data_IF_669105991693
#
_entry.id   IF_669105991693
#
_cell.length_a   1.000
_cell.length_b   1.000
_cell.length_c   1.000
_cell.angle_alpha   90.00
_cell.angle_beta   90.00
_cell.angle_gamma   90.00
#
_symmetry.space_group_name_H-M   'P 1'
#
loop_
_entity.id
_entity.type
_entity.pdbx_description
1 polymer ?
#
# COMPACT_ATOMS: atom_id res chain seq x y z
N UNK A 1 -10.07 19.42 7.60
CA UNK A 1 -9.81 18.32 7.30
C UNK A 1 -10.89 17.07 7.00
N UNK A 2 -10.50 16.12 6.50
CA UNK A 2 -11.22 14.78 5.70
C UNK A 2 -10.57 13.58 6.02
N UNK A 3 -10.88 12.67 6.43
CA UNK A 3 -10.73 11.10 6.47
C UNK A 3 -10.73 10.50 4.88
N UNK A 4 -10.04 9.79 4.20
CA UNK A 4 -9.74 9.06 2.92
C UNK A 4 -10.43 7.89 2.72
N UNK A 5 -9.97 7.17 3.52
CA UNK A 5 -9.57 5.66 4.02
C UNK A 5 -9.35 5.23 5.63
N UNK A 6 -9.73 4.09 5.59
CA UNK A 6 -9.49 3.48 7.36
C UNK A 6 -9.77 2.29 6.93
N UNK A 7 -8.40 0.95 7.34
CA UNK A 7 -8.40 -0.13 7.24
C UNK A 7 -8.23 -0.81 8.80
N UNK A 8 -8.83 -1.65 9.49
CA UNK A 8 -8.80 -2.84 10.33
C UNK A 8 -7.86 -4.26 9.29
N UNK A 9 -6.76 -4.33 10.35
CA UNK A 9 -5.96 -5.21 9.44
C UNK A 9 -5.19 -6.51 10.91
N UNK A 10 -5.29 -7.46 10.59
CA UNK A 10 -4.73 -8.80 11.40
C UNK A 10 -3.44 -8.75 11.08
N UNK A 11 -2.42 -8.27 11.89
CA UNK A 11 -1.09 -8.52 11.46
C UNK A 11 -0.83 -10.26 12.45
N UNK A 12 -0.14 -11.07 12.51
CA UNK A 12 0.49 -11.54 13.15
C UNK A 12 1.37 -11.59 13.81
N UNK A 13 1.58 -11.64 15.09
CA UNK A 13 2.34 -11.54 16.16
C UNK A 13 3.71 -12.26 15.83
N UNK A 14 3.20 -13.43 15.39
CA UNK A 14 4.84 -14.26 15.51
C UNK A 14 5.53 -13.43 14.59
N UNK A 15 5.88 -12.77 14.07
CA UNK A 15 7.20 -12.31 12.63
C UNK A 15 6.69 -13.50 11.09
N UNK A 16 5.50 -14.07 11.56
CA UNK A 16 5.26 -14.60 10.08
C UNK A 16 5.17 -14.30 8.79
N UNK A 17 6.08 -14.60 7.58
CA UNK A 17 5.83 -14.22 6.78
C UNK A 17 4.13 -14.02 6.06
N UNK A 18 3.26 -14.22 6.60
CA UNK A 18 1.97 -14.06 6.19
C UNK A 18 1.45 -12.86 5.58
N UNK A 19 0.84 -12.14 4.64
CA UNK A 19 0.13 -11.17 4.16
C UNK A 19 -0.28 -10.70 5.27
N UNK A 20 -0.56 -9.46 5.27
CA UNK A 20 -1.55 -8.83 6.84
C UNK A 20 -3.03 -8.87 6.09
N UNK A 21 -3.93 -9.96 7.09
CA UNK A 21 -5.30 -9.82 6.46
C UNK A 21 -6.45 -8.55 7.24
N UNK A 22 -6.90 -8.23 5.56
CA UNK A 22 -8.16 -7.00 5.80
C UNK A 22 -9.14 -7.25 6.17
N UNK A 23 -9.40 -6.92 7.50
CA UNK A 23 -10.44 -7.41 8.29
C UNK A 23 -11.73 -6.90 8.06
N UNK A 24 -11.78 -5.44 7.85
CA UNK A 24 -12.38 -4.30 7.57
C UNK A 24 -12.05 -3.28 6.73
N UNK A 25 -12.58 -2.48 5.89
CA UNK A 25 -12.02 -1.46 5.18
C UNK A 25 -12.99 -0.66 4.83
N UNK A 26 -12.97 0.74 4.94
CA UNK A 26 -14.10 2.06 4.81
C UNK A 26 -13.18 2.93 3.91
N UNK A 27 -13.86 3.88 2.87
CA UNK A 27 -13.54 4.80 2.01
C UNK A 27 -14.02 5.99 2.11
N UNK A 28 -14.17 7.15 1.49
CA UNK A 28 -14.79 8.22 1.92
C UNK A 28 -14.11 9.02 0.12
N UNK A 29 -14.70 8.33 -0.83
CA UNK A 29 -14.23 8.94 -2.53
C UNK A 29 -15.97 10.56 -2.61
N UNK A 30 -16.21 11.19 -1.22
CA UNK A 30 -17.19 11.87 -1.44
C UNK A 30 -16.56 13.19 -1.71
N UNK A 31 -15.21 13.56 -1.79
CA UNK A 31 -14.56 14.52 -2.74
C UNK A 31 -14.52 14.84 -4.27
N UNK A 32 -14.38 13.44 -4.36
CA UNK A 32 -14.61 13.55 -5.80
C UNK A 32 -16.44 13.63 -6.59
N UNK A 33 -16.22 14.21 -8.01
CA UNK A 33 -17.41 14.10 -8.35
C UNK A 33 -18.46 13.15 -8.43
N UNK A 34 -20.05 13.16 -8.30
CA UNK A 34 -20.85 12.79 -8.39
C UNK A 34 -20.57 11.56 -9.72
N UNK A 35 -20.83 11.98 -10.92
CA UNK A 35 -20.48 11.27 -11.66
C UNK A 35 -19.36 10.27 -11.72
N UNK A 36 -18.17 10.46 -11.25
CA UNK A 36 -16.75 9.60 -11.30
C UNK A 36 -16.59 8.82 -9.51
N UNK A 37 -18.07 8.93 -8.95
CA UNK A 37 -18.18 8.09 -7.76
C UNK A 37 -18.40 6.68 -8.11
N UNK A 38 -19.87 6.38 -8.90
CA UNK A 38 -20.63 5.56 -9.62
C UNK A 38 -19.39 4.59 -10.65
N UNK A 39 -18.28 5.23 -11.15
CA UNK A 39 -17.14 4.23 -11.53
C UNK A 39 -15.86 3.79 -11.56
N UNK A 40 -15.54 3.90 -10.08
CA UNK A 40 -14.20 3.82 -9.78
C UNK A 40 -14.45 3.52 -8.07
N UNK A 41 -14.52 1.78 -8.41
CA UNK A 41 -14.01 1.10 -7.05
C UNK A 41 -12.57 1.07 -6.56
N UNK A 42 -12.29 0.73 -5.61
CA UNK A 42 -11.27 0.92 -4.86
C UNK A 42 -10.57 -0.23 -4.18
N UNK A 43 -9.85 -0.75 -4.38
CA UNK A 43 -9.45 -2.00 -3.80
C UNK A 43 -7.95 -1.30 -3.02
N UNK A 44 -7.30 -2.49 -1.91
CA UNK A 44 -6.20 -1.62 -1.30
C UNK A 44 -5.89 -3.43 -0.68
N UNK A 45 -4.38 -3.41 -1.15
CA UNK A 45 -3.75 -4.73 -1.24
C UNK A 45 -2.36 -4.19 -0.22
N UNK A 46 -2.23 -5.23 0.84
CA UNK A 46 -1.09 -5.63 1.73
C UNK A 46 -0.50 -6.12 1.78
N UNK A 47 0.65 -6.54 1.76
CA UNK A 47 1.65 -7.30 1.73
C UNK A 47 2.86 -6.99 2.91
N UNK A 48 2.97 -8.49 3.33
CA UNK A 48 3.72 -7.92 4.77
C UNK A 48 4.89 -9.00 4.63
N UNK A 49 6.60 -8.21 4.83
CA UNK A 49 7.70 -9.19 4.91
C UNK A 49 8.36 -9.35 6.14
N UNK A 50 8.37 -10.20 7.18
CA UNK A 50 9.17 -10.33 7.89
C UNK A 50 8.79 -9.18 9.07
N UNK A 51 8.01 -8.79 9.01
CA UNK A 51 7.33 -7.86 10.31
C UNK A 51 6.73 -6.36 9.43
N UNK A 52 7.20 -5.84 8.61
CA UNK A 52 7.34 -4.97 7.45
C UNK A 52 6.57 -4.71 6.44
N UNK A 53 5.15 -4.19 6.83
CA UNK A 53 3.99 -4.19 5.73
C UNK A 53 4.16 -2.90 4.99
N UNK A 54 3.52 -2.92 3.83
CA UNK A 54 2.99 -2.13 2.69
C UNK A 54 1.94 -2.15 2.13
N UNK A 55 1.03 -1.31 2.25
CA UNK A 55 -0.31 -0.65 1.57
C UNK A 55 -0.35 -0.12 0.31
N UNK A 56 -0.83 -0.42 -0.58
CA UNK A 56 -1.51 0.02 -1.85
C UNK A 56 -2.75 0.45 -1.94
N UNK A 57 -2.89 1.69 -1.92
CA UNK A 57 -4.72 1.81 -2.74
C UNK A 57 -4.75 1.78 -4.15
N UNK A 58 -5.46 1.12 -4.89
CA UNK A 58 -5.34 1.30 -6.54
C UNK A 58 -6.57 0.84 -6.73
N UNK A 59 -7.19 1.50 -8.23
CA UNK A 59 -8.51 1.33 -8.83
C UNK A 59 -8.43 -0.36 -8.79
N UNK A 60 -9.51 -0.54 -8.94
CA UNK A 60 -10.44 -1.75 -9.18
C UNK A 60 -9.70 -2.76 -10.40
N UNK A 61 -9.55 -2.03 -11.30
CA UNK A 61 -8.88 -2.32 -12.66
C UNK A 61 -7.34 -2.54 -12.73
N UNK A 62 -6.49 -2.09 -11.44
CA UNK A 62 -5.43 -2.49 -11.55
C UNK A 62 -5.19 -3.68 -11.20
N UNK A 63 -4.19 -4.58 -11.99
CA UNK A 63 -4.12 -6.01 -12.08
C UNK A 63 -3.64 -6.15 -11.01
N UNK A 64 -3.88 -7.21 -10.04
CA UNK A 64 -3.52 -7.93 -8.70
C UNK A 64 -2.15 -8.19 -8.80
N UNK A 65 -1.64 -8.98 -9.69
CA UNK A 65 -0.34 -9.32 -10.02
C UNK A 65 0.65 -8.15 -9.91
N UNK A 66 0.22 -6.97 -10.80
CA UNK A 66 1.30 -5.90 -10.85
C UNK A 66 0.78 -5.46 -9.27
N UNK A 67 -0.12 -5.11 -8.51
CA UNK A 67 -0.18 -4.63 -7.24
C UNK A 67 1.13 -5.02 -6.44
N UNK A 68 0.50 -6.51 -6.12
CA UNK A 68 1.60 -7.52 -5.33
C UNK A 68 2.97 -7.26 -6.13
N UNK A 69 3.48 -7.13 -6.84
CA UNK A 69 4.83 -6.76 -7.51
C UNK A 69 5.07 -5.32 -7.25
N UNK A 70 4.42 -4.24 -7.20
CA UNK A 70 4.75 -3.10 -7.00
C UNK A 70 5.06 -3.24 -5.48
N UNK A 71 4.16 -3.34 -4.52
CA UNK A 71 4.28 -3.82 -3.23
C UNK A 71 5.83 -3.96 -2.71
N UNK A 72 6.20 -5.68 -3.31
CA UNK A 72 7.40 -6.65 -3.50
C UNK A 72 8.36 -5.40 -3.66
N UNK A 73 8.41 -4.85 -4.78
CA UNK A 73 9.67 -3.81 -5.21
C UNK A 73 9.80 -2.44 -4.05
N UNK A 74 8.97 -1.97 -4.02
CA UNK A 74 8.50 -0.78 -3.18
C UNK A 74 9.60 -1.52 -1.54
N UNK A 75 9.21 -2.52 -0.55
CA UNK A 75 9.47 -3.07 0.35
C UNK A 75 11.20 -3.57 -0.54
N UNK A 76 11.64 -3.88 -1.62
CA UNK A 76 13.16 -4.39 -1.48
C UNK A 76 14.19 -3.08 -1.74
N UNK A 77 13.62 -1.69 -2.50
CA UNK A 77 13.93 -0.62 -2.10
C UNK A 77 14.07 0.04 -0.92
N UNK A 78 13.27 -0.19 -0.19
CA UNK A 78 13.19 0.17 1.23
C UNK A 78 14.46 -0.27 2.32
N UNK A 79 14.15 -1.50 2.03
CA UNK A 79 14.64 -2.70 2.57
C UNK A 79 16.55 -2.13 2.39
N UNK A 80 16.92 -2.20 1.35
CA UNK A 80 17.91 -1.70 0.74
C UNK A 80 18.64 -0.43 1.06
N UNK A 81 17.63 0.68 0.83
CA UNK A 81 17.77 1.94 1.53
C UNK A 81 18.02 2.18 3.07
N UNK A 82 17.47 1.72 3.69
CA UNK A 82 17.23 1.78 5.22
C UNK A 82 17.48 0.40 6.30
N UNK A 83 17.76 -0.78 5.92
CA UNK A 83 17.82 -2.04 6.44
C UNK A 83 16.75 -2.26 7.48
N UNK A 84 17.21 -2.54 8.79
CA UNK A 84 15.83 -3.18 9.74
C UNK A 84 15.94 -1.83 10.85
N UNK A 85 16.63 -0.80 10.37
CA UNK A 85 16.21 0.68 11.18
C UNK A 85 14.79 0.68 11.27
N UNK A 86 13.82 0.48 10.79
CA UNK A 86 12.27 0.42 11.04
C UNK A 86 11.79 -0.38 12.43
N UNK A 87 12.62 -1.51 12.48
CA UNK A 87 12.46 -2.35 13.72
C UNK A 87 12.49 -2.29 15.27
N UNK A 88 13.35 -0.03 15.09
CA UNK A 88 13.75 0.55 16.41
C UNK A 88 12.61 1.66 16.24
N UNK A 89 11.67 1.84 15.30
CA UNK A 89 11.06 3.54 15.39
C UNK A 89 9.86 2.84 16.38
N UNK A 90 9.72 4.26 16.89
CA UNK A 90 9.14 4.37 17.73
C UNK A 90 8.07 5.63 17.63
N UNK A 91 7.98 6.47 16.78
CA UNK A 91 7.23 7.13 16.09
C UNK A 91 7.15 6.80 14.68
N UNK A 92 6.03 8.05 14.04
CA UNK A 92 5.37 8.01 12.60
C UNK A 92 7.05 9.16 12.23
N UNK A 93 7.40 8.76 11.05
CA UNK A 93 8.35 9.08 10.33
C UNK A 93 7.94 10.26 9.32
N UNK A 94 7.96 11.19 9.56
CA UNK A 94 7.74 12.88 8.45
C UNK A 94 8.83 12.57 7.33
N UNK A 95 9.64 12.55 7.09
CA UNK A 95 10.98 12.01 6.58
C UNK A 95 10.33 11.63 5.23
N UNK A 96 10.23 13.04 3.86
CA UNK A 96 9.73 12.77 2.44
C UNK A 96 10.52 11.11 1.98
N UNK A 97 10.21 10.30 1.72
CA UNK A 97 11.25 9.45 0.72
C UNK A 97 10.77 9.84 -0.76
N UNK A 98 11.88 10.50 -1.74
CA UNK A 98 11.80 10.59 -3.11
C UNK A 98 11.36 9.50 -3.81
N UNK A 99 11.49 8.26 -3.53
CA UNK A 99 11.83 6.82 -4.53
C UNK A 99 9.91 6.46 -4.52
N UNK A 100 9.26 6.74 -3.34
CA UNK A 100 7.74 6.42 -3.27
C UNK A 100 6.94 7.01 -3.93
N UNK A 101 7.31 8.75 -4.04
CA UNK A 101 6.85 9.72 -5.40
C UNK A 101 7.16 8.94 -6.72
N UNK A 102 8.36 8.27 -7.20
CA UNK A 102 8.81 8.74 -8.62
C UNK A 102 8.05 6.96 -8.77
N UNK A 103 7.78 5.93 -7.88
CA UNK A 103 7.34 4.65 -7.64
C UNK A 103 5.67 4.85 -8.13
N UNK A 104 5.48 5.72 -7.57
CA UNK A 104 3.41 5.98 -7.58
C UNK A 104 3.42 6.67 -9.05
N UNK A 105 4.48 6.85 -9.57
CA UNK A 105 4.29 8.03 -11.04
C UNK A 105 4.46 6.80 -11.85
N UNK A 106 5.81 5.65 -11.61
CA UNK A 106 5.88 4.95 -12.82
C UNK A 106 5.18 4.07 -12.54
N UNK A 107 4.30 3.38 -11.88
CA UNK A 107 3.78 2.02 -11.91
C UNK A 107 2.28 2.47 -12.45
N UNK A 108 1.45 3.72 -12.16
CA UNK A 108 0.24 4.29 -12.83
C UNK A 108 -0.38 3.00 -13.88
N UNK A 109 0.60 2.82 -15.14
CA UNK A 109 0.06 2.71 -16.72
C UNK A 109 1.31 1.53 -16.87
N UNK A 110 2.01 0.69 -15.91
CA UNK A 110 2.90 -0.04 -16.13
C UNK A 110 2.46 -1.20 -15.81
N UNK A 111 1.73 -2.05 -16.25
CA UNK A 111 0.87 -3.92 -16.22
C UNK A 111 1.99 -4.67 -16.73
N UNK A 112 2.11 -5.50 -15.36
CA UNK A 112 3.18 -6.94 -15.78
C UNK A 112 2.66 -7.73 -16.49
N UNK A 113 2.48 -8.12 -17.68
CA UNK A 113 2.45 -9.29 -18.67
C UNK A 113 3.18 -9.72 -18.31
N UNK A 114 2.53 -11.08 -17.33
CA UNK A 114 3.31 -12.46 -17.48
C UNK A 114 1.75 -13.31 -17.24
#
# INVERSE_FOLDING_TARGET
MKITARLVLKCNPDGSDSDPIILANAYDVSHLGYFQRTGVKYKVHSYNREGLCVLGFMDDHYPMRSAFYVLDKVLDEYQKNFGDSWRAAQADATQPWPYLNEAVTKFQYNFILV
#
